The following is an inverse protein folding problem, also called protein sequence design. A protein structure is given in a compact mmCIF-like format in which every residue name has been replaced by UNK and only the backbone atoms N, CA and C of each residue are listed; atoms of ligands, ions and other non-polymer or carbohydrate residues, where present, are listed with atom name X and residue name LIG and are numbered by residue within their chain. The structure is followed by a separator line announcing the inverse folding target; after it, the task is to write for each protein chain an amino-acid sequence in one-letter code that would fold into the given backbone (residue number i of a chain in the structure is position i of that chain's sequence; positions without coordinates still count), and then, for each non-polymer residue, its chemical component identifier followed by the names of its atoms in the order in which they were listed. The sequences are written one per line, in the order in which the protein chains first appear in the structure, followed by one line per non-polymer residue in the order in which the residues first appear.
data_IF_419537561055
#
_entry.id   IF_419537561055
#
_cell.length_a   1.000
_cell.length_b   1.000
_cell.length_c   1.000
_cell.angle_alpha   90.00
_cell.angle_beta   90.00
_cell.angle_gamma   90.00
#
_symmetry.space_group_name_H-M   'P 1'
#
loop_
_entity.id
_entity.type
_entity.pdbx_description
1 polymer ?
#
# COMPACT_ATOMS: atom_id res chain seq x y z
N UNK A 1 -35.73 59.84 -23.44
CA UNK A 1 -34.41 60.13 -22.38
C UNK A 1 -33.89 58.81 -22.13
N UNK A 2 -32.64 58.73 -22.40
CA UNK A 2 -31.85 57.91 -22.81
C UNK A 2 -31.04 58.05 -22.03
N UNK A 3 -30.96 56.42 -20.93
CA UNK A 3 -29.67 56.29 -20.05
C UNK A 3 -29.07 55.07 -20.55
N UNK A 4 -28.06 55.50 -21.12
CA UNK A 4 -26.80 54.50 -20.89
C UNK A 4 -26.73 53.57 -19.90
N UNK A 5 -25.88 52.53 -19.70
CA UNK A 5 -25.62 51.23 -19.20
C UNK A 5 -24.49 51.68 -19.31
N UNK A 6 -23.27 52.03 -18.20
CA UNK A 6 -22.00 51.26 -18.65
C UNK A 6 -21.55 50.43 -17.65
N UNK A 7 -20.71 49.60 -18.62
CA UNK A 7 -19.83 48.10 -18.26
C UNK A 7 -19.02 48.55 -18.00
N UNK A 8 -18.03 48.22 -17.05
CA UNK A 8 -16.62 48.42 -17.16
C UNK A 8 -16.02 47.44 -17.64
N UNK A 9 -15.27 47.92 -18.55
CA UNK A 9 -13.98 46.52 -19.18
C UNK A 9 -13.22 46.18 -18.29
N UNK A 10 -12.67 45.25 -18.37
CA UNK A 10 -11.73 44.04 -18.25
C UNK A 10 -10.24 44.84 -17.45
N UNK A 11 -9.67 44.84 -16.53
CA UNK A 11 -8.42 44.58 -15.71
C UNK A 11 -7.37 43.23 -16.26
N UNK A 12 -7.17 42.87 -17.41
CA UNK A 12 -6.94 41.90 -17.87
C UNK A 12 -5.75 42.66 -18.94
N UNK A 13 -4.87 43.06 -18.51
CA UNK A 13 -3.11 43.42 -20.05
C UNK A 13 -2.71 44.14 -18.96
N UNK A 14 -1.37 43.34 -17.56
CA UNK A 14 -0.13 43.51 -18.21
C UNK A 14 0.79 43.47 -16.69
N UNK A 15 1.43 42.02 -17.26
CA UNK A 15 2.81 41.48 -16.85
C UNK A 15 3.35 40.84 -17.57
N UNK A 16 3.91 40.77 -18.92
CA UNK A 16 4.89 39.91 -19.49
C UNK A 16 5.88 41.38 -19.48
N UNK A 17 6.95 41.20 -18.62
CA UNK A 17 8.52 41.38 -18.98
C UNK A 17 9.35 41.62 -17.66
N UNK A 18 9.51 40.29 -17.41
CA UNK A 18 10.83 40.48 -16.04
C UNK A 18 12.06 39.27 -16.59
N UNK A 19 12.42 39.87 -16.93
CA UNK A 19 13.76 38.92 -17.69
C UNK A 19 14.56 37.89 -16.61
N UNK A 20 15.11 36.82 -16.82
CA UNK A 20 15.72 35.85 -16.67
C UNK A 20 17.43 36.12 -16.41
N UNK A 21 17.27 36.06 -14.96
CA UNK A 21 18.98 36.18 -14.84
C UNK A 21 18.95 34.18 -14.33
N UNK A 22 19.73 33.78 -15.53
CA UNK A 22 20.24 32.55 -14.69
C UNK A 22 21.52 31.87 -13.93
N UNK A 23 21.96 32.25 -12.77
CA UNK A 23 23.15 31.95 -12.40
C UNK A 23 23.21 30.87 -12.06
N UNK A 24 24.13 30.15 -13.02
CA UNK A 24 24.87 28.96 -13.29
C UNK A 24 26.00 28.78 -11.73
N UNK A 25 25.93 27.73 -11.29
CA UNK A 25 26.07 27.59 -10.34
C UNK A 25 27.54 26.02 -11.10
N UNK A 26 28.44 26.02 -11.08
CA UNK A 26 29.23 25.47 -11.67
C UNK A 26 29.81 24.78 -10.53
N UNK A 27 29.15 23.35 -10.30
CA UNK A 27 29.66 22.51 -9.91
C UNK A 27 30.74 21.46 -10.01
N UNK A 28 32.00 21.86 -9.69
CA UNK A 28 33.64 21.01 -10.03
C UNK A 28 33.41 19.85 -9.41
N UNK A 29 32.98 18.49 -9.78
CA UNK A 29 33.54 17.37 -9.45
C UNK A 29 34.96 17.04 -9.02
N UNK A 30 35.80 16.41 -8.14
CA UNK A 30 37.02 16.51 -7.99
C UNK A 30 36.83 14.75 -7.62
N UNK A 31 37.70 14.22 -9.10
CA UNK A 31 37.73 12.41 -9.10
C UNK A 31 39.20 12.67 -8.02
N UNK A 32 38.88 11.41 -7.04
CA UNK A 32 39.76 11.67 -6.53
C UNK A 32 39.86 9.96 -6.40
N UNK A 33 41.21 9.81 -7.60
CA UNK A 33 41.56 8.24 -7.75
C UNK A 33 42.20 7.41 -6.28
N UNK A 34 42.07 6.75 -6.41
CA UNK A 34 43.57 6.05 -5.26
C UNK A 34 43.26 4.42 -5.50
N UNK A 35 44.61 3.99 -6.35
CA UNK A 35 44.61 2.47 -7.03
C UNK A 35 45.92 2.12 -5.55
N UNK A 36 45.59 0.51 -5.45
CA UNK A 36 47.03 -0.11 -5.20
C UNK A 36 46.87 -1.03 -3.55
N UNK A 37 46.69 -2.18 -4.00
CA UNK A 37 47.00 -2.63 -2.80
C UNK A 37 46.77 -4.17 -2.51
N UNK A 38 47.63 -5.02 -3.33
CA UNK A 38 47.19 -6.61 -3.37
C UNK A 38 48.25 -6.83 -2.64
N UNK A 39 48.43 -7.91 -1.54
CA UNK A 39 48.80 -8.88 -0.86
C UNK A 39 48.29 -10.45 -1.14
N UNK A 40 49.31 -11.42 -1.60
CA UNK A 40 49.25 -12.25 -2.04
C UNK A 40 49.77 -12.88 -0.60
N UNK A 41 48.82 -13.95 0.54
CA UNK A 41 49.38 -14.82 1.54
C UNK A 41 49.12 -16.51 1.34
N UNK A 42 50.01 -17.05 0.29
CA UNK A 42 49.84 -18.81 -0.06
C UNK A 42 50.10 -19.08 1.71
N UNK A 43 49.62 -20.01 2.44
CA UNK A 43 49.41 -20.88 3.34
C UNK A 43 49.32 -22.27 3.32
N UNK A 44 49.96 -22.91 3.05
CA UNK A 44 49.76 -24.51 2.92
C UNK A 44 49.45 -25.26 4.15
N UNK A 45 48.94 -26.30 4.07
CA UNK A 45 49.42 -27.11 5.78
C UNK A 45 48.38 -28.51 5.25
N UNK A 46 49.17 -29.17 5.12
CA UNK A 46 48.50 -30.64 4.73
C UNK A 46 48.56 -31.41 5.98
N UNK A 47 47.76 -32.31 5.88
CA UNK A 47 47.91 -34.07 6.37
C UNK A 47 46.55 -34.39 6.28
N UNK A 48 46.44 -35.53 5.86
CA UNK A 48 46.54 -36.39 5.54
C UNK A 48 46.36 -37.89 7.00
N UNK A 49 44.87 -38.89 6.53
CA UNK A 49 45.47 -40.12 6.92
C UNK A 49 44.10 -40.91 6.73
N UNK A 50 43.78 -41.71 6.10
CA UNK A 50 43.89 -42.99 5.53
C UNK A 50 42.65 -43.57 5.63
N UNK A 51 42.40 -44.81 4.67
CA UNK A 51 42.39 -46.18 4.39
C UNK A 51 41.01 -46.52 5.18
N UNK A 52 40.34 -47.80 4.65
CA UNK A 52 40.54 -48.77 3.54
C UNK A 52 39.24 -49.49 3.68
N UNK A 53 38.44 -49.52 2.49
CA UNK A 53 38.08 -51.15 2.04
C UNK A 53 37.39 -51.51 0.77
N UNK A 54 37.36 -51.92 -0.25
CA UNK A 54 37.21 -52.25 -1.05
C UNK A 54 36.49 -53.88 -1.02
N UNK A 55 35.56 -53.89 -2.42
CA UNK A 55 34.68 -54.98 -2.71
C UNK A 55 33.81 -55.17 -3.61
N UNK A 56 33.68 -54.86 -5.01
CA UNK A 56 34.12 -55.78 -5.68
C UNK A 56 32.34 -56.09 -6.25
N UNK A 57 32.40 -56.17 -7.81
CA UNK A 57 31.44 -55.88 -8.48
C UNK A 57 30.37 -57.54 -8.86
N UNK A 58 28.76 -57.68 -9.18
CA UNK A 58 28.86 -58.85 -9.91
C UNK A 58 27.62 -58.02 -10.80
N UNK A 59 27.54 -58.83 -12.10
CA UNK A 59 26.63 -58.12 -13.41
C UNK A 59 26.00 -59.25 -13.05
N UNK A 60 24.77 -59.33 -13.35
CA UNK A 60 24.03 -60.25 -14.22
C UNK A 60 22.57 -59.45 -15.17
N UNK A 61 22.82 -59.87 -16.26
CA UNK A 61 21.70 -60.08 -17.34
C UNK A 61 20.78 -61.30 -17.48
N UNK A 62 19.58 -60.89 -17.15
CA UNK A 62 18.34 -61.65 -17.98
C UNK A 62 17.43 -61.03 -18.75
N UNK A 63 17.51 -61.26 -19.62
CA UNK A 63 16.69 -60.50 -20.65
C UNK A 63 15.03 -61.64 -20.80
N UNK A 64 14.04 -60.25 -20.68
CA UNK A 64 12.40 -61.09 -22.11
C UNK A 64 11.64 -61.07 -20.51
N UNK A 65 10.50 -60.86 -21.19
CA UNK A 65 9.23 -60.67 -21.78
C UNK A 65 7.94 -59.52 -21.96
N UNK A 66 7.58 -59.17 -23.28
CA UNK A 66 6.87 -58.92 -23.56
C UNK A 66 5.43 -58.95 -22.88
N UNK A 67 4.71 -57.93 -22.80
CA UNK A 67 2.99 -58.20 -22.62
C UNK A 67 2.96 -56.88 -22.49
N UNK A 68 2.17 -56.70 -23.60
CA UNK A 68 1.42 -55.31 -24.19
C UNK A 68 -0.22 -55.30 -23.09
N UNK A 69 -0.23 -54.06 -21.93
CA UNK A 69 -1.39 -54.04 -21.56
C UNK A 69 -1.45 -52.56 -21.78
N UNK A 70 -2.54 -52.75 -22.83
CA UNK A 70 -2.90 -51.01 -22.86
C UNK A 70 -3.68 -50.47 -22.16
N UNK A 71 -2.96 -49.56 -21.12
CA UNK A 71 -3.49 -48.95 -20.55
C UNK A 71 -3.68 -47.41 -20.93
N UNK A 72 -5.21 -46.99 -21.65
CA UNK A 72 -5.75 -45.59 -21.74
C UNK A 72 -5.20 -44.89 -20.33
N UNK A 73 -3.80 -44.05 -20.94
CA UNK A 73 -3.83 -43.15 -19.92
C UNK A 73 -4.89 -42.03 -20.25
N UNK A 74 -5.81 -41.90 -19.30
CA UNK A 74 -6.28 -40.53 -18.61
C UNK A 74 -5.82 -39.45 -18.97
N UNK A 75 -5.30 -38.52 -20.17
CA UNK A 75 -4.79 -37.56 -19.98
C UNK A 75 -5.50 -36.60 -19.42
N UNK A 76 -5.67 -36.50 -18.64
CA UNK A 76 -5.83 -35.17 -17.91
C UNK A 76 -5.34 -34.19 -18.29
N UNK A 77 -6.18 -33.67 -19.25
CA UNK A 77 -5.68 -31.65 -19.66
C UNK A 77 -5.71 -30.99 -18.29
N UNK A 78 -4.74 -31.02 -17.71
CA UNK A 78 -3.97 -30.31 -16.91
C UNK A 78 -3.69 -28.95 -17.69
N UNK A 79 -5.21 -28.50 -18.16
CA UNK A 79 -4.72 -26.51 -18.03
C UNK A 79 -4.38 -25.96 -17.72
N UNK A 80 -3.12 -25.42 -18.00
CA UNK A 80 -1.62 -24.54 -17.53
C UNK A 80 -3.06 -23.59 -17.23
N UNK A 81 -3.21 -22.59 -15.81
CA UNK A 81 -3.87 -21.52 -15.34
C UNK A 81 -2.62 -20.32 -15.82
N UNK A 82 -3.29 -19.11 -16.41
CA UNK A 82 -2.69 -17.97 -16.71
C UNK A 82 -2.07 -17.44 -15.03
N UNK A 83 -1.29 -16.62 -14.67
CA UNK A 83 -1.25 -16.52 -13.72
C UNK A 83 -1.62 -14.93 -13.56
N UNK A 84 -1.96 -14.68 -12.36
CA UNK A 84 -2.67 -13.07 -11.92
C UNK A 84 -2.01 -12.78 -10.46
N UNK A 85 -1.11 -11.75 -10.80
CA UNK A 85 -0.07 -11.55 -9.79
C UNK A 85 -0.58 -10.41 -8.99
N UNK A 86 -1.05 -10.55 -7.52
CA UNK A 86 -1.87 -9.24 -6.99
C UNK A 86 -0.92 -8.92 -5.69
N UNK A 87 -0.11 -7.35 -5.49
CA UNK A 87 0.28 -7.02 -3.91
C UNK A 87 -0.57 -6.08 -3.48
N UNK A 88 -0.57 -7.03 -2.21
CA UNK A 88 -2.10 -6.65 -1.11
C UNK A 88 -1.23 -6.47 0.21
N UNK A 89 -1.96 -5.75 1.10
CA UNK A 89 -1.86 -5.63 2.72
C UNK A 89 -1.76 -7.01 3.10
N UNK A 90 -1.57 -7.32 4.25
CA UNK A 90 -1.68 -8.73 4.68
C UNK A 90 -2.94 -8.61 5.00
N UNK A 91 -3.69 -8.01 6.08
CA UNK A 91 -5.26 -7.74 6.13
C UNK A 91 -6.10 -6.27 5.90
N UNK A 92 -6.97 -6.36 5.61
CA UNK A 92 -7.99 -7.62 4.86
C UNK A 92 -7.46 -7.72 3.42
N UNK A 93 -6.70 -7.01 2.92
CA UNK A 93 -6.55 -7.35 1.21
C UNK A 93 -6.22 -8.34 0.85
N UNK A 94 -5.34 -9.12 1.45
CA UNK A 94 -4.80 -10.65 1.17
C UNK A 94 -5.91 -11.40 1.42
N UNK A 95 -6.79 -11.28 2.69
CA UNK A 95 -7.30 -12.43 2.61
C UNK A 95 -8.60 -11.99 2.03
N UNK A 96 -9.00 -11.15 1.91
CA UNK A 96 -10.34 -10.57 0.75
C UNK A 96 -10.03 -11.39 -1.18
N UNK A 97 -8.69 -11.51 -1.23
CA UNK A 97 -8.31 -11.79 -2.47
C UNK A 97 -8.38 -13.40 -2.20
N UNK A 98 -7.85 -14.00 -1.09
CA UNK A 98 -7.71 -15.13 -1.02
C UNK A 98 -9.13 -16.12 -1.32
N UNK A 99 -10.36 -14.77 -0.93
CA UNK A 99 -11.63 -16.49 -1.04
C UNK A 99 -11.86 -15.86 -2.50
N UNK A 100 -11.00 -15.50 -3.31
CA UNK A 100 -11.60 -15.61 -4.89
C UNK A 100 -11.30 -16.44 -5.89
N UNK A 101 -9.75 -17.13 -5.16
CA UNK A 101 -8.64 -18.14 -5.42
C UNK A 101 -9.39 -19.09 -6.63
N UNK A 102 -10.10 -19.67 -5.77
CA UNK A 102 -11.10 -20.99 -6.41
C UNK A 102 -11.86 -20.71 -7.55
N UNK A 103 -12.50 -19.42 -7.52
CA UNK A 103 -13.23 -18.68 -8.89
C UNK A 103 -12.41 -18.68 -9.88
N UNK A 104 -11.57 -18.04 -9.39
CA UNK A 104 -10.57 -17.74 -11.15
C UNK A 104 -9.85 -18.88 -11.12
N UNK A 105 -9.34 -19.84 -10.51
CA UNK A 105 -9.24 -20.93 -10.83
C UNK A 105 -9.83 -21.87 -11.87
N UNK A 106 -11.30 -21.66 -11.64
CA UNK A 106 -12.55 -22.62 -12.39
C UNK A 106 -12.79 -21.47 -13.93
N UNK A 107 -12.00 -19.60 -14.09
CA UNK A 107 -11.90 -19.25 -15.45
C UNK A 107 -10.78 -19.59 -15.95
N UNK A 108 -9.74 -20.28 -15.22
CA UNK A 108 -8.17 -20.21 -16.09
C UNK A 108 -7.20 -19.96 -15.32
N UNK A 109 -7.05 -18.77 -14.33
CA UNK A 109 -6.41 -18.21 -13.83
C UNK A 109 -5.79 -19.25 -12.48
N UNK A 110 -4.42 -18.61 -12.31
CA UNK A 110 -4.05 -19.25 -10.49
C UNK A 110 -3.98 -17.54 -10.12
N UNK A 111 -4.20 -17.41 -9.04
CA UNK A 111 -4.06 -15.72 -8.55
C UNK A 111 -2.60 -16.17 -7.24
N UNK A 112 -1.70 -15.39 -7.61
CA UNK A 112 -0.66 -15.19 -6.98
C UNK A 112 -0.82 -13.81 -5.63
N UNK A 113 -0.90 -14.21 -4.75
CA UNK A 113 -1.40 -12.87 -3.52
C UNK A 113 0.67 -12.79 -3.08
N UNK A 114 0.79 -11.07 -3.40
CA UNK A 114 2.05 -10.94 -2.62
C UNK A 114 1.99 -10.21 -1.97
N UNK A 115 2.31 -11.02 -0.90
CA UNK A 115 1.83 -10.07 0.79
C UNK A 115 2.97 -8.52 0.67
N UNK A 116 2.56 -7.25 1.11
CA UNK A 116 3.35 -6.18 1.27
C UNK A 116 3.44 -5.92 2.68
N UNK A 117 4.42 -5.22 3.52
CA UNK A 117 3.96 -4.68 4.83
C UNK A 117 4.06 -2.42 5.00
N UNK A 118 4.28 -2.57 3.95
CA UNK A 118 4.48 -1.13 3.26
C UNK A 118 3.91 -0.80 2.47
N UNK A 119 3.01 0.73 2.60
CA UNK A 119 2.11 1.57 0.93
C UNK A 119 3.38 2.13 -0.19
N UNK A 120 5.04 1.73 -0.62
CA UNK A 120 5.64 2.12 -1.51
C UNK A 120 6.06 1.02 -2.08
N UNK A 121 6.29 -0.15 -2.17
CA UNK A 121 6.35 -1.49 -2.43
C UNK A 121 5.86 -2.05 -3.92
N UNK A 122 4.51 -1.86 -3.06
CA UNK A 122 3.49 -2.09 -4.50
C UNK A 122 2.82 -1.60 -5.48
N UNK A 123 3.10 0.24 -5.10
CA UNK A 123 2.92 0.79 -6.31
C UNK A 123 4.32 0.91 -7.14
N UNK A 124 5.64 0.54 -6.29
CA UNK A 124 6.79 0.63 -7.28
C UNK A 124 6.58 -0.50 -8.03
N UNK A 125 6.29 -2.09 -7.29
CA UNK A 125 6.63 -3.83 -7.90
C UNK A 125 4.93 -3.32 -9.42
N UNK A 126 4.12 -2.92 -9.24
CA UNK A 126 3.33 -2.99 -10.22
C UNK A 126 3.92 -1.89 -11.17
N UNK A 127 4.15 -0.78 -11.08
CA UNK A 127 4.99 0.31 -12.01
C UNK A 127 5.94 -0.53 -12.70
N UNK A 128 6.61 -1.11 -12.44
CA UNK A 128 7.57 -2.04 -12.74
C UNK A 128 7.57 -3.12 -13.43
N UNK A 129 5.92 -3.57 -13.28
CA UNK A 129 5.92 -4.90 -13.89
C UNK A 129 5.87 -6.31 -13.43
N UNK A 130 6.16 -6.22 -12.00
CA UNK A 130 6.36 -7.21 -11.44
C UNK A 130 4.82 -8.12 -10.79
N UNK A 131 3.86 -6.94 -11.00
CA UNK A 131 2.36 -7.26 -10.54
C UNK A 131 1.50 -6.88 -11.49
N UNK A 132 0.34 -7.98 -11.57
CA UNK A 132 -0.49 -7.78 -12.44
C UNK A 132 -1.46 -6.25 -11.94
N UNK A 133 -1.57 -6.52 -10.46
CA UNK A 133 -2.22 -5.37 -9.85
C UNK A 133 -2.09 -5.20 -8.55
N UNK A 134 -2.60 -4.35 -7.89
CA UNK A 134 -2.27 -4.31 -6.44
C UNK A 134 -3.92 -3.65 -5.91
N UNK A 135 -3.95 -4.37 -5.04
CA UNK A 135 -4.73 -4.31 -3.65
C UNK A 135 -4.51 -3.45 -2.16
N UNK A 136 -4.04 -2.45 -2.13
CA UNK A 136 -4.10 -1.86 -0.50
C UNK A 136 -4.22 -0.60 -0.26
N UNK A 137 -4.45 -0.06 -1.05
CA UNK A 137 -4.42 2.18 -1.29
C UNK A 137 -6.13 2.41 -1.44
N UNK A 138 -6.57 3.67 -0.74
CA UNK A 138 -7.69 4.43 -1.46
C UNK A 138 -7.12 5.38 -2.19
N UNK A 139 -7.95 5.67 -3.29
CA UNK A 139 -7.69 6.41 -4.38
C UNK A 139 -6.88 8.14 -4.26
N UNK A 140 -7.06 8.64 -3.16
CA UNK A 140 -6.05 9.96 -2.85
C UNK A 140 -4.64 9.49 -3.03
N UNK A 141 -4.25 8.00 -2.43
CA UNK A 141 -2.95 7.86 -1.97
C UNK A 141 -2.78 7.32 -3.23
N UNK A 142 -3.27 7.05 -4.30
CA UNK A 142 -2.64 6.24 -5.68
C UNK A 142 -2.44 7.46 -6.60
N UNK A 143 -3.46 8.80 -5.98
CA UNK A 143 -2.95 9.97 -7.02
C UNK A 143 -1.95 10.99 -6.88
N UNK A 144 -1.14 10.62 -5.04
CA UNK A 144 -0.50 11.33 -4.41
C UNK A 144 0.40 10.71 -4.93
N UNK A 145 0.65 9.53 -5.32
CA UNK A 145 2.10 8.18 -4.96
C UNK A 145 2.41 8.80 -6.90
N UNK A 146 1.22 8.66 -7.37
CA UNK A 146 1.62 8.88 -9.35
C UNK A 146 2.32 10.18 -9.32
N UNK A 147 1.74 11.19 -8.47
CA UNK A 147 2.24 12.91 -9.07
C UNK A 147 3.00 13.12 -8.28
N UNK A 148 4.03 12.39 -7.36
CA UNK A 148 5.40 12.26 -6.53
C UNK A 148 6.05 11.36 -7.20
N UNK A 149 6.27 10.45 -7.85
CA UNK A 149 7.04 9.17 -7.98
C UNK A 149 6.99 9.19 -9.61
N UNK A 150 5.54 10.31 -10.65
CA UNK A 150 6.27 9.62 -11.82
C UNK A 150 5.41 8.21 -12.05
N UNK A 151 4.74 7.97 -11.65
CA UNK A 151 3.82 6.32 -11.70
C UNK A 151 2.54 6.36 -13.03
N UNK A 152 2.17 5.85 -13.63
CA UNK A 152 1.08 5.65 -14.10
C UNK A 152 0.36 4.61 -14.12
N UNK A 153 -0.34 4.11 -12.61
CA UNK A 153 -1.11 3.71 -12.08
C UNK A 153 -2.89 4.16 -12.00
N UNK A 154 -3.52 3.04 -12.34
CA UNK A 154 -4.91 3.41 -12.54
C UNK A 154 -6.05 2.50 -12.14
N UNK A 155 -7.15 3.42 -10.56
CA UNK A 155 -7.92 2.43 -10.28
C UNK A 155 -8.74 1.67 -11.08
N UNK A 156 -8.96 0.45 -11.11
CA UNK A 156 -10.37 -0.28 -11.63
C UNK A 156 -11.41 -0.58 -11.48
N UNK A 157 -11.79 -0.92 -9.38
CA UNK A 157 -12.36 -0.95 -8.74
C UNK A 157 -12.33 -0.33 -7.22
N UNK A 158 -13.98 0.20 -7.03
CA UNK A 158 -13.55 0.31 -5.73
C UNK A 158 -13.95 -0.75 -4.89
N UNK A 159 -13.48 -1.40 -3.70
CA UNK A 159 -13.95 -2.30 -2.62
C UNK A 159 -14.49 -1.98 -1.38
N UNK A 160 -13.71 -1.43 -0.36
CA UNK A 160 -14.18 -1.05 0.86
C UNK A 160 -13.49 0.05 1.34
N UNK A 161 -14.59 0.24 2.15
CA UNK A 161 -13.23 1.26 3.39
C UNK A 161 -13.12 0.57 4.51
N UNK A 162 -12.26 1.28 5.08
CA UNK A 162 -11.56 0.90 6.40
C UNK A 162 -11.58 2.47 7.27
N UNK A 163 -12.32 2.25 8.30
CA UNK A 163 -12.62 3.76 9.26
C UNK A 163 -11.00 4.14 10.12
N UNK A 164 -10.38 4.90 9.41
CA UNK A 164 -9.62 5.57 10.43
C UNK A 164 -9.93 5.91 12.14
N UNK A 165 -8.68 5.51 12.95
CA UNK A 165 -8.80 5.33 14.65
C UNK A 165 -7.97 6.20 15.16
N UNK A 166 -8.07 6.97 16.13
CA UNK A 166 -7.73 7.36 17.05
C UNK A 166 -7.09 6.27 18.45
N UNK A 167 -5.94 5.56 18.41
CA UNK A 167 -6.22 5.00 19.51
C UNK A 167 -5.32 5.56 20.51
N UNK A 168 -5.47 4.51 21.75
CA UNK A 168 -4.99 4.70 23.04
C UNK A 168 -3.22 4.37 23.03
N UNK A 169 -2.38 5.31 23.38
CA UNK A 169 -1.41 4.73 23.68
C UNK A 169 -1.04 5.16 25.59
N UNK A 170 -0.67 5.94 26.00
CA UNK A 170 -0.58 6.68 27.16
C UNK A 170 -1.25 7.02 28.03
N UNK A 171 -2.52 7.94 27.19
CA UNK A 171 -3.54 8.18 27.48
C UNK A 171 -4.74 7.67 27.12
N UNK A 172 -6.15 6.66 27.69
CA UNK A 172 -7.32 6.18 27.32
C UNK A 172 -8.49 6.81 27.09
N UNK A 173 -8.18 8.34 26.72
CA UNK A 173 -9.50 9.23 26.93
C UNK A 173 -9.34 10.47 26.33
N UNK A 174 -10.10 10.97 25.50
CA UNK A 174 -9.36 12.24 24.71
C UNK A 174 -9.47 13.56 26.04
N UNK A 175 -10.55 13.26 26.60
CA UNK A 175 -10.58 14.56 27.63
C UNK A 175 -9.84 14.71 28.81
N UNK A 176 -8.61 13.71 28.94
CA UNK A 176 -7.56 13.41 29.70
C UNK A 176 -6.33 13.65 28.94
N UNK A 177 -5.92 14.33 27.63
CA UNK A 177 -4.77 14.74 27.04
C UNK A 177 -4.70 16.18 28.02
N UNK A 178 -2.92 16.04 28.08
CA UNK A 178 -2.70 17.20 29.03
C UNK A 178 -2.18 18.55 27.79
N UNK A 179 -1.87 19.33 28.51
CA UNK A 179 -0.66 20.42 27.62
C UNK A 179 0.30 19.45 27.52
N UNK A 180 0.85 19.79 25.93
CA UNK A 180 1.91 19.00 25.61
C UNK A 180 2.23 17.45 25.13
N UNK A 181 0.53 17.04 25.22
CA UNK A 181 0.44 15.42 24.56
C UNK A 181 1.28 15.48 23.38
N UNK A 182 1.85 13.83 23.28
CA UNK A 182 2.23 13.63 21.96
C UNK A 182 0.95 12.67 21.05
N UNK A 183 1.31 13.18 20.02
CA UNK A 183 -0.02 12.50 18.82
C UNK A 183 0.66 11.93 17.65
N UNK A 184 0.67 10.44 17.62
CA UNK A 184 1.57 9.96 16.45
C UNK A 184 0.73 9.82 15.20
N UNK A 185 0.88 10.53 14.42
CA UNK A 185 0.35 10.33 12.47
C UNK A 185 1.18 10.02 11.82
N UNK A 186 0.39 9.07 10.48
CA UNK A 186 1.26 8.70 9.26
C UNK A 186 2.39 9.81 8.58
N UNK A 187 3.10 9.84 8.28
CA UNK A 187 4.23 10.78 7.63
C UNK A 187 3.72 10.74 6.10
N UNK A 188 2.74 10.32 5.28
CA UNK A 188 2.69 10.40 3.69
C UNK A 188 1.67 11.37 4.05
N UNK A 189 1.46 12.29 2.79
CA UNK A 189 0.76 13.66 2.48
C UNK A 189 -0.73 13.30 3.11
N UNK A 190 -1.53 11.99 2.24
CA UNK A 190 -2.37 12.20 2.55
C UNK A 190 -3.44 11.42 3.52
N UNK A 191 -2.88 9.99 4.20
CA UNK A 191 -2.96 9.77 5.64
C UNK A 191 -2.60 11.05 6.94
N UNK A 192 -1.65 11.86 6.54
CA UNK A 192 -1.20 12.96 7.54
C UNK A 192 -2.76 13.85 7.67
N UNK A 193 -2.98 13.92 6.65
CA UNK A 193 -4.15 15.51 6.40
C UNK A 193 -5.30 14.78 6.88
N UNK A 194 -5.82 13.09 6.64
CA UNK A 194 -6.74 12.43 6.98
C UNK A 194 -6.91 11.93 8.47
N UNK A 195 -5.48 12.04 9.43
CA UNK A 195 -5.41 12.02 10.77
C UNK A 195 -5.42 13.25 11.37
N UNK A 196 -5.24 14.81 10.56
CA UNK A 196 -5.26 15.53 11.17
C UNK A 196 -6.64 15.93 11.09
N UNK A 197 -7.56 16.06 9.64
CA UNK A 197 -9.01 15.93 9.86
C UNK A 197 -10.40 15.49 10.43
N UNK A 198 -9.16 14.06 11.09
CA UNK A 198 -10.06 13.59 12.39
C UNK A 198 -9.91 14.05 13.95
N UNK A 199 -8.32 14.95 13.82
CA UNK A 199 -8.20 15.45 15.19
C UNK A 199 -8.69 16.93 15.30
N UNK A 200 -9.18 17.32 14.48
CA UNK A 200 -9.97 18.58 14.07
C UNK A 200 -11.44 18.03 14.41
N UNK A 201 -11.91 16.88 13.71
CA UNK A 201 -13.64 16.59 14.14
C UNK A 201 -13.72 16.69 15.58
N UNK A 202 -12.35 15.99 15.97
CA UNK A 202 -12.59 15.61 17.79
C UNK A 202 -12.01 17.20 18.22
N UNK A 203 -12.31 18.13 17.86
CA UNK A 203 -12.32 19.81 18.38
C UNK A 203 -10.77 19.66 19.31
N UNK A 204 -9.68 18.89 18.72
CA UNK A 204 -8.30 18.49 18.95
C UNK A 204 -7.70 20.03 18.87
N UNK A 205 -7.79 20.21 17.41
CA UNK A 205 -6.88 21.35 16.56
C UNK A 205 -7.82 21.74 15.61
N UNK A 206 -7.15 22.72 15.24
CA UNK A 206 -7.93 23.54 14.07
C UNK A 206 -7.04 23.70 12.52
N UNK A 207 -7.58 23.60 11.86
CA UNK A 207 -6.93 23.72 9.92
C UNK A 207 -7.32 24.92 9.79
N UNK A 208 -6.31 25.18 8.97
CA UNK A 208 -6.64 26.61 7.71
C UNK A 208 -8.04 25.94 6.42
N UNK A 209 -8.72 26.62 6.57
CA UNK A 209 -10.36 26.41 6.39
C UNK A 209 -9.94 25.85 4.47
N UNK A 210 -8.96 25.74 4.01
CA UNK A 210 -8.49 25.17 3.08
C UNK A 210 -7.25 24.57 2.59
N UNK A 211 -7.30 23.58 3.64
CA UNK A 211 -6.11 22.64 4.06
C UNK A 211 -6.04 20.77 3.27
N UNK A 212 -7.88 20.86 3.51
CA UNK A 212 -8.35 19.85 2.43
C UNK A 212 -7.59 18.72 2.81
N UNK A 213 -7.63 17.84 1.74
CA UNK A 213 -7.14 16.54 1.31
C UNK A 213 -5.50 16.09 1.83
N UNK A 214 -4.77 17.29 1.29
CA UNK A 214 -3.14 17.55 1.51
C UNK A 214 -2.65 18.10 2.80
N UNK A 215 -4.10 18.63 3.71
CA UNK A 215 -3.09 19.09 5.07
C UNK A 215 -2.33 18.46 5.71
N UNK A 216 -1.02 19.57 6.45
CA UNK A 216 0.14 18.47 7.19
C UNK A 216 0.13 19.90 8.51
N UNK A 217 1.19 19.32 9.17
CA UNK A 217 1.42 19.78 10.79
C UNK A 217 1.15 21.88 10.64
N UNK A 218 1.35 22.17 9.33
CA UNK A 218 2.11 23.30 9.20
C UNK A 218 0.59 24.60 8.87
N UNK A 219 -0.37 23.59 8.98
CA UNK A 219 -1.75 24.45 8.28
C UNK A 219 -2.78 24.06 9.65
N UNK A 220 -1.87 23.79 10.79
CA UNK A 220 -2.59 24.10 12.07
C UNK A 220 -2.99 25.14 12.71
N UNK A 221 -3.86 26.13 12.51
CA UNK A 221 -3.93 27.26 12.85
C UNK A 221 -4.23 27.41 14.30
N UNK A 222 -5.20 26.43 15.05
CA UNK A 222 -5.42 26.46 16.58
C UNK A 222 -4.97 25.12 17.19
N UNK A 223 -4.08 25.14 18.24
CA UNK A 223 -3.74 24.26 19.19
C UNK A 223 -3.67 23.98 20.54
N UNK A 224 -4.78 24.20 20.90
CA UNK A 224 -4.89 24.80 22.65
C UNK A 224 -4.53 24.10 23.84
N UNK A 225 -4.12 22.50 23.18
CA UNK A 225 -3.36 21.78 24.20
C UNK A 225 -2.13 21.80 23.59
N UNK A 226 -1.70 22.56 22.91
CA UNK A 226 -0.07 22.40 22.64
C UNK A 226 0.53 20.95 22.07
N UNK A 227 -0.53 20.43 21.58
CA UNK A 227 0.28 18.75 20.81
C UNK A 227 1.22 18.87 20.19
N UNK A 228 1.81 18.11 20.68
CA UNK A 228 3.33 17.55 20.13
C UNK A 228 2.74 16.40 19.11
N UNK A 229 2.56 16.96 17.59
CA UNK A 229 2.06 16.22 16.79
C UNK A 229 3.52 15.32 16.06
N UNK A 230 3.88 13.88 15.75
CA UNK A 230 5.05 13.20 15.82
C UNK A 230 4.46 12.57 14.32
N UNK A 231 4.94 12.52 13.06
CA UNK A 231 4.83 12.03 11.92
C UNK A 231 6.04 10.96 11.71
N UNK A 232 5.28 9.86 11.46
CA UNK A 232 5.76 8.70 11.68
C UNK A 232 5.26 7.34 10.66
N UNK A 233 5.86 6.71 10.37
CA UNK A 233 5.77 6.27 9.01
C UNK A 233 4.55 5.02 9.65
N UNK A 234 3.81 4.96 8.41
CA UNK A 234 2.24 4.64 9.05
C UNK A 234 2.33 3.02 9.59
N UNK A 235 3.29 2.00 9.07
CA UNK A 235 3.31 0.75 9.42
C UNK A 235 3.88 0.86 11.13
N UNK A 236 4.46 1.83 11.22
CA UNK A 236 5.17 1.89 12.62
C UNK A 236 4.02 2.37 13.65
N UNK A 237 3.14 2.92 13.65
CA UNK A 237 2.22 3.63 14.78
C UNK A 237 1.86 3.03 15.41
N UNK A 238 1.55 1.39 15.00
CA UNK A 238 0.90 0.66 16.44
C UNK A 238 2.07 0.07 17.13
N UNK A 239 3.28 -0.36 17.02
CA UNK A 239 4.30 0.27 17.78
C UNK A 239 4.93 0.84 18.83
N UNK A 240 4.19 2.30 17.92
CA UNK A 240 4.46 3.72 18.61
C UNK A 240 3.71 3.89 20.13
N UNK A 241 2.59 3.32 19.87
CA UNK A 241 1.14 3.93 20.88
C UNK A 241 2.28 3.55 22.18
N UNK A 242 3.08 2.21 22.42
CA UNK A 242 3.80 2.87 24.11
C UNK A 242 4.76 3.91 24.41
N UNK A 243 4.55 4.86 23.95
CA UNK A 243 5.57 5.82 23.47
C UNK A 243 4.77 7.55 23.14
N UNK A 244 3.78 7.50 23.04
CA UNK A 244 2.79 8.77 22.28
C UNK A 244 1.70 8.49 23.74
N UNK A 245 0.93 9.83 23.50
CA UNK A 245 -0.48 9.53 24.07
C UNK A 245 -1.17 9.44 23.40
N UNK A 246 -1.28 9.55 22.33
CA UNK A 246 -2.25 8.64 21.32
C UNK A 246 -1.93 8.59 19.84
N UNK A 247 -2.41 7.65 18.98
CA UNK A 247 -2.04 7.38 17.64
C UNK A 247 -3.42 7.38 16.74
N UNK A 248 -3.13 7.99 15.67
CA UNK A 248 -4.19 8.29 14.67
C UNK A 248 -3.61 6.41 13.57
N UNK A 249 -4.17 5.42 13.51
CA UNK A 249 -4.21 4.61 12.39
C UNK A 249 -4.76 4.23 11.54
N UNK A 250 -4.16 3.47 10.53
CA UNK A 250 -5.13 3.48 9.22
C UNK A 250 -5.88 2.02 9.62
N UNK A 251 -6.80 1.14 9.31
CA UNK A 251 -7.85 0.47 9.71
C UNK A 251 -6.82 -0.88 9.66
N UNK A 252 -6.03 -1.33 8.61
CA UNK A 252 -5.29 -2.08 7.99
C UNK A 252 -4.06 -2.62 9.15
N UNK A 253 -3.39 -1.84 9.17
CA UNK A 253 -2.03 -1.81 10.24
C UNK A 253 -3.00 -1.45 11.73
N UNK A 254 -4.25 -0.70 12.10
CA UNK A 254 -4.89 -1.50 13.39
C UNK A 254 -4.89 -2.93 13.52
N UNK A 255 -5.50 -3.81 12.47
CA UNK A 255 -6.12 -5.39 12.36
C UNK A 255 -4.84 -5.98 12.40
N UNK A 256 -3.79 -5.78 11.68
CA UNK A 256 -2.73 -6.33 11.96
C UNK A 256 -1.86 -6.52 13.15
N UNK A 257 -2.04 -5.44 13.71
CA UNK A 257 -1.25 -4.76 15.30
C UNK A 257 -2.27 -5.35 16.33
N UNK A 258 -3.54 -5.96 15.87
CA UNK A 258 -4.50 -6.90 16.69
C UNK A 258 -5.54 -5.94 17.79
N UNK A 259 -5.26 -4.40 16.75
CA UNK A 259 -6.18 -3.66 17.80
C UNK A 259 -7.73 -3.55 16.82
N UNK A 260 -8.72 -3.92 18.23
CA UNK A 260 -9.83 -3.43 17.10
C UNK A 260 -10.51 -2.09 17.12
N UNK A 261 -11.45 -1.93 15.95
CA UNK A 261 -11.94 0.12 15.57
C UNK A 261 -12.72 0.14 16.44
N UNK A 262 -13.83 -1.09 17.21
CA UNK A 262 -14.51 -0.68 18.49
C UNK A 262 -13.92 -0.02 19.57
N UNK A 263 -12.54 -0.45 19.64
CA UNK A 263 -11.72 0.00 21.11
C UNK A 263 -10.67 1.19 20.57
N UNK A 264 -11.06 1.75 19.61
CA UNK A 264 -10.94 3.51 19.38
C UNK A 264 -11.26 4.58 19.84
N UNK A 265 -10.49 5.11 20.38
CA UNK A 265 -11.08 6.41 21.62
C UNK A 265 -11.80 6.98 20.22
N UNK A 266 -11.49 7.09 19.05
CA UNK A 266 -12.09 8.20 18.01
C UNK A 266 -12.33 7.52 17.14
N UNK A 267 -12.86 7.31 16.33
CA UNK A 267 -13.09 6.59 14.87
C UNK A 267 -13.82 7.90 13.77
N UNK A 268 -13.28 7.97 12.15
CA UNK A 268 -13.79 8.86 11.40
C UNK A 268 -15.28 8.00 11.12
N UNK A 269 -16.37 9.11 10.75
CA UNK A 269 -17.94 8.29 10.37
C UNK A 269 -17.66 8.09 9.03
N UNK A 270 -18.02 6.73 8.60
CA UNK A 270 -18.07 5.54 7.82
C UNK A 270 -19.60 6.25 7.15
N UNK A 271 -20.39 7.43 7.94
CA UNK A 271 -21.23 7.62 6.36
C UNK A 271 -21.18 9.12 6.23
N UNK A 272 -19.94 9.65 6.31
CA UNK A 272 -19.18 10.65 5.77
C UNK A 272 -18.42 10.69 4.11
N UNK A 273 -18.42 11.54 3.69
CA UNK A 273 -17.89 11.67 2.43
C UNK A 273 -16.51 11.39 2.38
N UNK A 274 -15.86 11.02 3.56
CA UNK A 274 -14.42 9.77 3.74
C UNK A 274 -15.04 8.61 3.36
N UNK A 275 -16.17 7.74 3.39
CA UNK A 275 -15.99 6.50 3.09
C UNK A 275 -15.57 6.29 1.44
N UNK A 276 -16.29 7.36 0.73
CA UNK A 276 -16.70 7.61 -0.61
C UNK A 276 -15.12 7.44 -0.84
N UNK A 277 -13.94 8.71 -0.64
CA UNK A 277 -12.83 9.42 -0.74
C UNK A 277 -12.05 8.32 -0.49
N UNK A 278 -11.82 7.61 0.70
CA UNK A 278 -11.13 6.85 1.22
C UNK A 278 -11.15 5.81 0.96
N UNK A 279 -12.21 5.11 0.19
CA UNK A 279 -12.35 3.45 -0.85
C UNK A 279 -11.03 2.63 -0.97
N UNK A 280 -10.66 1.63 -0.99
CA UNK A 280 -9.57 1.16 -1.38
C UNK A 280 -10.07 0.56 -2.67
N UNK A 281 -8.67 0.46 -3.05
CA UNK A 281 -9.22 0.16 -4.39
C UNK A 281 -8.59 -1.07 -5.27
N UNK A 282 -8.63 -1.43 -6.47
CA UNK A 282 -7.85 -1.93 -7.05
C UNK A 282 -7.22 -1.51 -7.84
N UNK A 283 -5.95 -1.55 -8.02
CA UNK A 283 -4.89 -0.36 -9.34
C UNK A 283 -4.39 -1.49 -10.11
N UNK A 284 -3.92 -1.01 -11.26
CA UNK A 284 -3.50 -1.46 -12.86
C UNK A 284 -2.47 -0.31 -12.89
N UNK A 285 -1.15 -0.79 -14.00
CA UNK A 285 -0.85 0.18 -14.53
C UNK A 285 -1.45 0.55 -15.77
N UNK A 286 -1.59 1.60 -16.50
CA UNK A 286 -2.30 2.17 -17.36
C UNK A 286 -2.62 1.56 -18.87
N UNK A 287 -3.41 1.51 -19.27
CA UNK A 287 -3.38 0.49 -20.33
C UNK A 287 -4.34 -0.68 -20.65
N UNK A 288 -3.79 -1.49 -18.87
CA UNK A 288 -4.08 -2.61 -18.59
C UNK A 288 -5.49 -2.83 -17.93
N UNK A 289 -6.09 -1.96 -17.91
CA UNK A 289 -7.62 -1.73 -17.31
C UNK A 289 -8.89 -2.49 -17.84
N UNK A 290 -8.85 -3.15 -19.50
CA UNK A 290 -9.76 -3.51 -20.52
C UNK A 290 -8.58 -5.18 -20.01
N UNK A 291 -7.84 -5.38 -19.80
CA UNK A 291 -7.30 -7.17 -20.16
C UNK A 291 -8.21 -7.56 -19.56
N UNK A 292 -7.94 -9.14 -19.93
CA UNK A 292 -8.70 -10.49 -19.28
C UNK A 292 -8.44 -10.79 -17.78
N UNK A 293 -7.14 -10.23 -17.72
CA UNK A 293 -6.53 -10.90 -16.41
C UNK A 293 -7.64 -9.74 -14.98
N UNK A 294 -7.28 -8.13 -15.42
CA UNK A 294 -8.26 -7.58 -15.02
C UNK A 294 -9.69 -7.82 -14.65
N UNK A 295 -10.01 -7.79 -15.58
CA UNK A 295 -11.62 -8.08 -15.42
C UNK A 295 -12.06 -9.56 -15.45
N UNK A 296 -11.23 -10.43 -15.26
CA UNK A 296 -11.61 -11.75 -14.36
C UNK A 296 -11.43 -11.45 -12.68
N UNK A 297 -10.28 -10.66 -12.25
CA UNK A 297 -10.21 -10.33 -10.82
C UNK A 297 -10.83 -9.04 -10.58
N UNK A 298 -11.98 -7.99 -11.22
CA UNK A 298 -12.48 -7.32 -10.99
C UNK A 298 -14.19 -8.12 -10.90
N UNK A 299 -14.73 -8.65 -11.54
CA UNK A 299 -15.44 -9.71 -11.47
C UNK A 299 -15.97 -10.10 -10.44
N UNK A 300 -14.63 -11.05 -10.04
CA UNK A 300 -14.85 -11.95 -8.61
C UNK A 300 -14.52 -11.04 -7.69
N UNK A 301 -13.79 -10.57 -7.63
CA UNK A 301 -13.79 -9.46 -6.18
C UNK A 301 -14.93 -8.65 -6.19
N UNK A 302 -15.93 -8.14 -6.64
CA UNK A 302 -16.62 -7.59 -6.61
C UNK A 302 -18.32 -8.16 -6.50
N UNK A 303 -18.14 -9.66 -6.54
CA UNK A 303 -19.41 -10.78 -5.95
C UNK A 303 -19.87 -10.63 -4.65
N UNK A 304 -21.48 -10.97 -4.71
CA UNK A 304 -21.60 -11.26 -3.55
C UNK A 304 -21.63 -11.79 -2.62
N UNK A 305 -20.39 -13.09 -2.81
CA UNK A 305 -19.57 -13.78 -1.87
C UNK A 305 -18.70 -12.92 -1.21
N UNK A 306 -17.95 -12.19 -1.73
CA UNK A 306 -17.29 -11.44 -1.29
C UNK A 306 -17.44 -10.44 -0.30
N UNK A 307 -18.73 -9.63 -1.20
CA UNK A 307 -19.34 -8.77 0.06
C UNK A 307 -20.02 -9.40 1.18
N UNK A 308 -20.31 -10.60 1.23
CA UNK A 308 -20.32 -11.19 2.19
C UNK A 308 -19.73 -11.78 3.09
N UNK A 309 -18.74 -12.04 2.90
CA UNK A 309 -17.43 -12.38 3.90
C UNK A 309 -17.44 -11.68 4.34
N UNK A 310 -16.97 -9.97 3.62
CA UNK A 310 -16.34 -8.84 4.19
C UNK A 310 -17.14 -8.89 5.20
N UNK A 311 -18.47 -8.35 5.11
CA UNK A 311 -19.61 -8.22 5.92
C UNK A 311 -19.30 -9.30 7.36
N UNK A 312 -18.89 -10.42 7.25
CA UNK A 312 -19.22 -11.66 7.94
C UNK A 312 -17.89 -11.59 9.24
N UNK A 313 -17.24 -11.62 8.14
CA UNK A 313 -15.76 -11.26 9.42
C UNK A 313 -15.24 -10.00 9.74
N UNK A 314 -15.28 -8.92 9.13
CA UNK A 314 -14.78 -7.71 9.63
C UNK A 314 -15.84 -6.85 10.08
N UNK A 315 -17.06 -6.60 9.74
CA UNK A 315 -18.19 -5.92 10.40
C UNK A 315 -18.56 -4.62 10.08
N UNK A 316 -17.97 -4.21 11.21
CA UNK A 316 -17.78 -2.24 11.22
C UNK A 316 -15.93 -1.87 10.64
N UNK A 317 -15.16 -2.56 11.39
CA UNK A 317 -13.62 -2.72 10.58
C UNK A 317 -13.42 -2.48 8.99
N UNK A 318 -14.21 -3.10 8.44
CA UNK A 318 -14.20 -3.11 6.39
C UNK A 318 -15.38 -2.98 6.34
N UNK A 319 -15.71 -1.88 5.24
CA UNK A 319 -17.17 -1.69 5.02
C UNK A 319 -17.26 -1.66 3.44
N UNK A 320 -17.73 -2.89 2.28
CA UNK A 320 -17.99 -2.87 1.35
C UNK A 320 -18.40 -1.70 0.62
N UNK A 321 -18.03 -1.19 -0.40
CA UNK A 321 -18.52 0.05 -1.18
C UNK A 321 -19.05 0.03 -2.75
N UNK A 322 -19.37 -1.88 -2.71
CA UNK A 322 -20.24 -2.05 -4.17
C UNK A 322 -21.11 -3.01 -4.09
#
# INVERSE_FOLDING_TARGET
MNKKSDTPTSLYEKEERGENIMKKKNFTVLLATLALGAALLTGCGSQESTADDAATAETTETTETTESADSAADASDTQELETIKVGASITPHAEILAQVKDKLAEEGYDLEIVEYNDYVLPNTALEDGELDANFFQHQPYLDDFNAENGTHLVSVAAVHFEPFGLYAGKTSILDELKEGASVAVPNDTTNEARALLLLEAQGLIKLKEDAGLSATVLDIVENPLNLEIKEIEAAQLVRSLPDVDIAAINGNYAAEGGLNVADAIAVEASDSLAADTYANVIAVKEGNEDSAKTKALVDAVLSDDVKTYINDTYGNAVIPVF
#
